data_IF_198291954316
#
_entry.id   IF_198291954316
#
_cell.length_a   1.000
_cell.length_b   1.000
_cell.length_c   1.000
_cell.angle_alpha   90.00
_cell.angle_beta   90.00
_cell.angle_gamma   90.00
#
_symmetry.space_group_name_H-M   'P 1'
#
loop_
_entity.id
_entity.type
_entity.pdbx_description
1 polymer ?
#
# COMPACT_ATOMS: atom_id res chain seq x y z
N UNK A 1 61.37 -16.79 6.34
CA UNK A 1 60.80 -16.30 4.91
C UNK A 1 59.63 -16.99 5.00
N UNK A 2 58.86 -15.39 4.37
CA UNK A 2 57.55 -15.04 4.82
C UNK A 2 56.73 -14.97 3.13
N UNK A 3 55.96 -16.20 2.61
CA UNK A 3 55.65 -15.77 1.51
C UNK A 3 54.32 -15.08 1.58
N UNK A 4 54.22 -14.23 0.98
CA UNK A 4 53.00 -13.23 0.38
C UNK A 4 52.33 -13.38 -0.86
N UNK A 5 50.86 -14.05 -0.08
CA UNK A 5 50.31 -14.83 -0.77
C UNK A 5 48.85 -13.29 -1.47
N UNK A 6 49.50 -13.59 -2.95
CA UNK A 6 48.74 -12.37 -3.70
C UNK A 6 47.22 -12.95 -3.24
N UNK A 7 46.05 -11.52 -3.22
CA UNK A 7 44.67 -12.49 -3.22
C UNK A 7 44.30 -11.53 -4.89
N UNK A 8 43.97 -12.73 -5.51
CA UNK A 8 43.28 -12.66 -6.72
C UNK A 8 41.77 -11.69 -6.42
N UNK A 9 42.17 -10.46 -7.20
CA UNK A 9 40.97 -9.84 -7.27
C UNK A 9 40.57 -10.71 -8.55
N UNK A 10 39.22 -10.48 -9.14
CA UNK A 10 38.63 -10.93 -10.21
C UNK A 10 38.72 -9.92 -11.27
N UNK A 11 39.54 -10.08 -11.86
CA UNK A 11 39.75 -9.08 -13.13
C UNK A 11 38.86 -9.80 -14.17
N UNK A 12 38.28 -8.79 -15.06
CA UNK A 12 37.17 -9.56 -16.08
C UNK A 12 35.92 -9.54 -16.22
N UNK A 13 34.92 -8.82 -16.64
CA UNK A 13 34.69 -8.18 -17.56
C UNK A 13 33.23 -8.71 -17.83
N UNK A 14 32.05 -7.92 -18.44
CA UNK A 14 31.80 -7.68 -19.56
C UNK A 14 30.34 -6.45 -18.97
N UNK A 15 30.59 -5.56 -19.68
CA UNK A 15 29.30 -4.70 -19.43
C UNK A 15 28.57 -4.77 -20.71
N UNK A 16 28.38 -5.92 -20.61
CA UNK A 16 27.28 -6.89 -21.67
C UNK A 16 26.08 -6.21 -21.27
N UNK A 17 24.93 -5.56 -21.44
CA UNK A 17 23.66 -4.76 -21.48
C UNK A 17 22.99 -5.85 -21.69
N UNK A 18 22.81 -6.94 -20.98
CA UNK A 18 21.78 -7.77 -20.90
C UNK A 18 20.52 -7.15 -21.06
N UNK A 19 20.09 -6.82 -22.51
CA UNK A 19 18.81 -6.66 -22.19
C UNK A 19 17.99 -7.51 -21.88
N UNK A 20 17.54 -8.11 -22.18
CA UNK A 20 16.61 -9.31 -21.60
C UNK A 20 16.97 -9.20 -20.62
N UNK A 21 17.51 -9.19 -19.46
CA UNK A 21 17.41 -8.92 -18.32
C UNK A 21 17.24 -7.95 -17.49
N UNK A 22 17.11 -6.77 -18.48
CA UNK A 22 17.17 -5.56 -18.42
C UNK A 22 15.90 -5.24 -18.44
N UNK A 23 14.85 -5.54 -19.07
CA UNK A 23 13.98 -5.64 -19.96
C UNK A 23 12.76 -6.18 -19.00
N UNK A 24 13.14 -7.75 -18.51
CA UNK A 24 12.60 -8.61 -17.25
C UNK A 24 12.48 -7.51 -15.75
N UNK A 25 13.88 -7.00 -15.55
CA UNK A 25 13.78 -6.11 -14.37
C UNK A 25 12.63 -5.08 -14.71
N UNK A 26 12.64 -4.16 -15.86
CA UNK A 26 11.97 -3.11 -15.76
C UNK A 26 10.60 -3.52 -15.75
N UNK A 27 9.94 -5.05 -16.60
CA UNK A 27 8.71 -5.23 -16.38
C UNK A 27 8.18 -5.71 -15.43
N UNK A 28 8.87 -6.51 -14.28
CA UNK A 28 8.78 -6.39 -12.93
C UNK A 28 8.50 -5.34 -12.22
N UNK A 29 9.41 -4.61 -12.55
CA UNK A 29 9.10 -3.13 -11.57
C UNK A 29 8.04 -1.99 -11.79
N UNK A 30 7.52 -2.32 -13.70
CA UNK A 30 6.31 -1.91 -13.89
C UNK A 30 5.27 -2.76 -13.35
N UNK A 31 5.01 -4.04 -12.95
CA UNK A 31 4.06 -4.73 -12.93
C UNK A 31 3.91 -4.38 -11.28
N UNK A 32 5.11 -4.37 -10.49
CA UNK A 32 5.23 -4.31 -9.07
C UNK A 32 4.04 -2.51 -8.87
N UNK A 33 4.84 -1.88 -10.16
CA UNK A 33 3.99 -0.46 -9.44
C UNK A 33 2.37 -0.56 -9.98
N UNK A 34 2.34 -1.33 -10.92
CA UNK A 34 0.66 -1.49 -10.94
C UNK A 34 0.05 -2.43 -9.90
N UNK A 35 0.54 -3.12 -9.16
CA UNK A 35 -0.16 -3.56 -8.24
C UNK A 35 -0.13 -2.55 -7.01
N UNK A 36 0.87 -1.93 -6.59
CA UNK A 36 1.14 -0.57 -6.09
C UNK A 36 -0.23 0.73 -6.51
N UNK A 37 -0.64 1.17 -7.82
CA UNK A 37 -1.53 1.41 -8.17
C UNK A 37 -3.14 1.20 -8.27
N UNK A 38 -3.58 -0.10 -7.76
CA UNK A 38 -4.85 -0.48 -7.47
C UNK A 38 -5.52 0.35 -6.25
N UNK A 39 -6.16 1.62 -7.60
CA UNK A 39 -7.17 2.13 -6.58
C UNK A 39 -8.44 1.36 -6.21
N UNK A 40 -8.86 1.72 -4.57
CA UNK A 40 -10.16 1.03 -4.40
C UNK A 40 -11.21 1.55 -4.74
N UNK A 41 -12.10 0.90 -5.04
CA UNK A 41 -13.77 1.26 -5.64
C UNK A 41 -14.16 1.55 -4.02
N UNK A 42 -15.55 2.43 -4.70
CA UNK A 42 -16.46 2.82 -3.55
C UNK A 42 -17.05 1.74 -3.36
N UNK A 43 -16.98 -0.17 -4.02
CA UNK A 43 -17.64 -0.56 -3.49
C UNK A 43 -16.91 -1.71 -2.86
N UNK A 44 -15.67 -1.77 -3.10
CA UNK A 44 -15.02 -2.36 -2.16
C UNK A 44 -14.50 -1.93 -0.67
N UNK A 45 -14.60 -0.39 -0.40
CA UNK A 45 -14.46 -0.10 1.03
C UNK A 45 -16.32 -0.14 1.01
N UNK A 46 -16.75 -0.31 0.87
CA UNK A 46 -18.34 -0.45 1.68
C UNK A 46 -18.40 -1.70 1.96
N UNK A 47 -17.85 -2.36 1.30
CA UNK A 47 -18.02 -4.30 1.58
C UNK A 47 -17.04 -4.05 2.79
N UNK A 48 -15.81 -3.64 2.82
CA UNK A 48 -14.82 -3.30 3.70
C UNK A 48 -15.80 -2.94 5.31
N UNK A 49 -16.25 -1.15 5.31
CA UNK A 49 -17.11 -0.86 6.38
C UNK A 49 -17.95 -1.86 6.79
N UNK A 50 -18.79 -2.87 6.21
CA UNK A 50 -19.61 -4.26 6.24
C UNK A 50 -19.32 -5.05 7.37
N UNK A 51 -18.02 -5.29 7.46
CA UNK A 51 -17.43 -6.41 8.06
C UNK A 51 -17.34 -5.65 9.44
N UNK A 52 -17.14 -4.29 9.86
CA UNK A 52 -16.98 -3.62 10.95
C UNK A 52 -18.45 -3.73 11.70
N UNK A 53 -18.64 -4.64 12.77
CA UNK A 53 -20.27 -4.80 13.59
C UNK A 53 -20.67 -3.56 14.00
N UNK A 54 -19.41 -3.09 14.55
CA UNK A 54 -19.03 -1.80 15.84
C UNK A 54 -19.86 -0.44 15.07
N UNK A 55 -19.69 -0.14 13.95
CA UNK A 55 -19.89 0.76 13.31
C UNK A 55 -21.11 0.83 13.06
N UNK A 56 -22.51 -0.25 13.47
CA UNK A 56 -23.89 -0.06 12.88
C UNK A 56 -24.46 -0.01 14.47
N UNK A 57 -23.97 0.17 15.07
CA UNK A 57 -24.49 0.45 16.47
C UNK A 57 -24.20 2.46 16.87
N UNK A 58 -23.93 3.10 15.61
CA UNK A 58 -23.44 4.43 15.67
C UNK A 58 -23.58 4.66 14.05
N UNK A 59 -25.23 5.53 14.08
CA UNK A 59 -25.96 5.55 13.24
C UNK A 59 -25.10 6.86 12.31
N UNK A 60 -24.75 8.02 13.57
CA UNK A 60 -23.86 9.02 12.76
C UNK A 60 -22.17 8.73 12.35
N UNK A 61 -22.09 8.02 12.98
CA UNK A 61 -20.03 7.41 12.56
C UNK A 61 -20.83 6.77 11.28
N UNK A 62 -21.53 5.66 11.00
CA UNK A 62 -21.52 4.69 9.50
C UNK A 62 -21.79 5.98 8.56
N UNK A 63 -22.97 7.06 8.82
CA UNK A 63 -23.16 7.85 7.64
C UNK A 63 -22.09 8.41 6.84
N UNK A 64 -21.41 9.09 8.35
CA UNK A 64 -20.09 9.72 8.36
C UNK A 64 -19.06 9.02 7.43
N UNK A 65 -18.54 7.86 7.46
CA UNK A 65 -18.41 6.93 6.97
C UNK A 65 -18.42 6.71 5.70
N UNK A 66 -19.80 6.68 5.38
CA UNK A 66 -20.36 6.42 3.91
C UNK A 66 -19.78 7.24 2.84
N UNK A 67 -20.26 8.68 3.59
CA UNK A 67 -20.04 10.16 2.40
C UNK A 67 -18.80 10.33 2.96
N UNK A 68 -17.56 10.22 3.82
CA UNK A 68 -15.93 10.02 3.93
C UNK A 68 -15.34 9.12 2.89
N UNK A 69 -15.87 8.20 2.31
CA UNK A 69 -15.33 7.26 1.50
C UNK A 69 -15.31 7.41 0.22
N UNK A 70 -16.47 8.11 -0.15
CA UNK A 70 -16.80 9.03 -1.36
C UNK A 70 -15.59 9.56 -2.42
N UNK A 71 -14.83 10.45 -1.57
CA UNK A 71 -13.24 11.05 -1.17
C UNK A 71 -12.68 9.57 -1.95
N UNK A 72 -11.15 10.00 -3.16
CA UNK A 72 -10.79 8.52 -3.23
C UNK A 72 -9.38 8.64 -2.32
N UNK A 73 -9.00 9.51 -2.38
CA UNK A 73 -7.88 9.66 -0.85
C UNK A 73 -8.22 8.88 0.79
N UNK A 74 -9.23 9.51 0.78
CA UNK A 74 -9.77 8.93 2.29
C UNK A 74 -9.80 7.46 2.06
N UNK A 75 -10.52 7.26 1.08
CA UNK A 75 -10.69 5.69 0.77
C UNK A 75 -9.44 4.87 0.46
N UNK A 76 -8.67 5.10 0.05
CA UNK A 76 -7.26 4.57 0.03
C UNK A 76 -6.75 4.68 1.29
N UNK A 77 -6.97 5.80 2.15
CA UNK A 77 -6.65 6.01 3.24
C UNK A 77 -6.67 4.45 4.16
N UNK A 78 -8.60 5.08 4.17
CA UNK A 78 -8.84 3.33 5.27
C UNK A 78 -8.90 2.31 4.36
N UNK A 79 -8.65 1.99 3.71
CA UNK A 79 -8.48 0.61 3.26
C UNK A 79 -7.32 0.19 3.40
N UNK A 80 -6.24 0.82 3.71
CA UNK A 80 -4.82 0.45 4.34
C UNK A 80 -4.80 0.56 5.96
N UNK A 81 -5.83 0.68 6.21
CA UNK A 81 -5.83 0.65 7.84
C UNK A 81 -6.27 -0.81 8.53
N UNK A 82 -5.32 -1.31 9.41
CA UNK A 82 -6.42 -2.83 9.81
C UNK A 82 -7.62 -3.00 10.56
N UNK A 83 -8.27 -3.59 10.18
CA UNK A 83 -9.64 -3.55 10.23
C UNK A 83 -10.55 -3.29 11.86
N UNK A 84 -9.29 -3.83 12.82
CA UNK A 84 -9.57 -3.35 14.15
C UNK A 84 -9.42 -2.26 14.65
N UNK A 85 -8.54 -1.48 14.01
CA UNK A 85 -8.12 0.29 14.09
C UNK A 85 -9.44 1.12 13.24
N UNK A 86 -9.84 0.89 12.41
CA UNK A 86 -10.61 1.39 11.64
C UNK A 86 -12.22 2.00 11.87
N UNK A 87 -12.57 2.14 13.10
CA UNK A 87 -13.38 2.32 14.03
C UNK A 87 -12.92 3.49 14.61
N UNK A 88 -12.18 3.35 15.53
CA UNK A 88 -11.18 4.40 16.37
C UNK A 88 -10.87 5.20 15.23
N UNK A 89 -10.27 5.12 14.33
CA UNK A 89 -9.58 6.04 13.33
C UNK A 89 -10.84 7.17 12.74
N UNK A 90 -11.82 6.09 12.26
CA UNK A 90 -12.97 7.09 12.18
C UNK A 90 -13.44 7.68 13.05
N UNK A 91 -13.92 7.72 14.27
CA UNK A 91 -14.52 8.36 15.59
C UNK A 91 -13.28 9.58 15.66
N UNK A 92 -11.71 9.39 15.61
CA UNK A 92 -11.11 10.61 15.39
C UNK A 92 -11.29 11.65 14.45
N UNK A 93 -11.50 10.98 13.31
CA UNK A 93 -11.87 11.80 12.11
C UNK A 93 -13.32 13.00 12.21
N UNK A 94 -13.94 11.75 12.76
CA UNK A 94 -15.51 12.63 12.95
C UNK A 94 -15.20 13.95 13.55
N UNK A 95 -14.61 13.26 15.06
CA UNK A 95 -14.69 14.71 16.11
C UNK A 95 -14.13 15.71 15.61
N UNK A 96 -13.25 15.37 14.78
CA UNK A 96 -12.35 16.71 14.25
C UNK A 96 -13.66 17.36 13.12
N UNK A 97 -13.78 16.99 12.36
CA UNK A 97 -15.12 17.66 11.75
C UNK A 97 -16.06 18.10 12.27
N UNK A 98 -16.66 17.62 13.37
CA UNK A 98 -17.48 18.26 14.10
C UNK A 98 -17.11 19.74 15.05
N UNK A 99 -16.48 19.82 15.41
CA UNK A 99 -15.41 20.57 16.11
C UNK A 99 -15.02 21.93 15.57
#
# INVERSE_FOLDING_TARGET
MRTRKRVRTPKSGTWGLNLVGAAISISSAITTSNDQRRSFTIMEASKEISKISAIFDDFELYDFATHFLKDKDNREIFMGIAIERKVWWLRNIFDKNIS
#
